data_IF_714015814579
#
_entry.id   IF_714015814579
#
_cell.length_a   1.000
_cell.length_b   1.000
_cell.length_c   1.000
_cell.angle_alpha   90.00
_cell.angle_beta   90.00
_cell.angle_gamma   90.00
#
_symmetry.space_group_name_H-M   'P 1'
#
loop_
_entity.id
_entity.type
_entity.pdbx_description
1 polymer ?
#
# COMPACT_ATOMS: atom_id res chain seq x y z
N UNK A 1 -4.43 16.57 4.04
CA UNK A 1 -4.49 15.06 4.24
C UNK A 1 -4.59 14.43 3.52
N UNK A 2 -5.54 14.74 2.16
CA UNK A 2 -5.83 13.09 1.30
C UNK A 2 -4.85 13.23 0.24
N UNK A 3 -3.66 14.10 0.02
CA UNK A 3 -2.86 14.28 -0.91
C UNK A 3 -1.68 13.51 -1.04
N UNK A 4 -1.31 13.76 0.58
CA UNK A 4 0.02 13.11 1.03
C UNK A 4 0.10 11.25 1.19
N UNK A 5 -1.18 10.57 1.82
CA UNK A 5 -1.46 9.38 1.85
C UNK A 5 -1.51 8.41 0.48
N UNK A 6 -2.29 8.98 -0.41
CA UNK A 6 -2.47 8.57 -1.85
C UNK A 6 -1.35 8.92 -3.08
N UNK A 7 -0.57 10.35 -3.03
CA UNK A 7 0.63 10.33 -4.24
C UNK A 7 2.08 9.82 -2.91
N UNK A 8 1.92 10.24 -2.17
CA UNK A 8 3.50 9.81 -1.44
C UNK A 8 3.77 8.21 -1.10
N UNK A 9 2.54 7.38 -0.43
CA UNK A 9 2.80 6.21 -0.20
C UNK A 9 1.34 5.36 -0.94
N UNK A 10 1.36 5.95 -2.57
CA UNK A 10 0.66 4.95 -3.64
C UNK A 10 -0.27 4.56 -2.99
N UNK A 11 -1.12 5.04 -1.71
CA UNK A 11 -2.40 4.75 -1.13
C UNK A 11 -3.90 4.89 -1.34
N UNK A 12 -4.69 4.15 -2.16
CA UNK A 12 -5.98 4.93 -2.47
C UNK A 12 -7.02 4.49 -1.69
N UNK A 13 -8.11 4.90 -1.27
CA UNK A 13 -9.17 4.32 -1.38
C UNK A 13 -10.43 3.73 -2.48
N UNK A 14 -11.07 2.98 -2.43
CA UNK A 14 -11.74 2.56 -3.04
C UNK A 14 -13.06 2.19 -3.26
N UNK A 15 -14.03 1.85 -3.74
CA UNK A 15 -15.17 1.35 -4.21
C UNK A 15 -14.66 -0.11 -3.09
N UNK A 16 -14.22 -1.14 -3.78
CA UNK A 16 -13.70 -2.72 -3.78
C UNK A 16 -12.79 -2.69 -2.80
N UNK A 17 -11.90 -1.88 -2.24
CA UNK A 17 -11.09 -1.92 -1.60
C UNK A 17 -9.94 -1.03 -0.88
N UNK A 18 -8.66 -1.12 -1.03
CA UNK A 18 -8.16 -0.17 -0.85
C UNK A 18 -6.72 -0.32 -1.89
N UNK A 19 -6.27 0.56 -3.39
CA UNK A 19 -5.76 0.29 -4.49
C UNK A 19 -3.94 0.69 -3.57
N UNK A 20 -2.81 -0.01 -3.93
CA UNK A 20 -2.04 0.30 -3.94
C UNK A 20 -1.15 0.44 -4.92
N UNK A 21 -0.92 1.69 -5.26
CA UNK A 21 -0.04 2.21 -6.61
C UNK A 21 1.26 2.54 -6.25
N UNK A 22 2.51 2.69 -7.24
CA UNK A 22 3.68 2.89 -6.94
C UNK A 22 3.91 4.33 -6.22
N UNK A 23 4.94 4.63 -5.08
CA UNK A 23 4.58 5.39 -3.93
C UNK A 23 5.59 6.71 -5.03
N UNK A 24 5.50 7.81 -4.70
CA UNK A 24 6.26 9.05 -5.38
C UNK A 24 7.06 9.64 -4.29
N UNK A 25 8.27 9.42 -4.32
CA UNK A 25 9.63 9.02 -2.95
C UNK A 25 9.45 11.30 -2.93
N UNK A 26 9.42 11.17 -1.30
CA UNK A 26 10.22 12.47 -1.47
C UNK A 26 11.78 12.21 -1.14
N UNK A 27 12.35 12.85 -1.82
CA UNK A 27 13.86 12.78 -2.05
C UNK A 27 14.62 13.19 -0.58
N UNK A 28 15.23 12.21 -0.07
CA UNK A 28 15.58 12.13 1.01
C UNK A 28 15.08 11.35 2.37
N UNK A 29 13.97 11.14 1.77
CA UNK A 29 13.33 10.71 3.12
C UNK A 29 12.76 8.77 2.65
N UNK A 30 12.95 7.66 3.31
CA UNK A 30 13.00 6.58 3.27
C UNK A 30 11.36 6.09 3.47
N UNK A 31 11.04 5.36 2.74
CA UNK A 31 9.45 5.06 2.85
C UNK A 31 9.87 3.28 3.66
N UNK A 32 9.60 3.56 4.99
CA UNK A 32 9.50 2.18 5.48
C UNK A 32 8.23 1.72 6.16
N UNK A 33 7.26 2.65 6.75
CA UNK A 33 6.25 2.22 7.03
C UNK A 33 5.06 2.99 7.24
N UNK A 34 3.83 2.98 6.76
CA UNK A 34 2.22 3.85 7.47
C UNK A 34 1.50 2.80 8.41
N UNK A 35 1.31 2.50 9.33
CA UNK A 35 0.39 1.82 10.14
C UNK A 35 -0.60 2.56 10.66
N UNK A 36 -1.61 1.32 10.97
CA UNK A 36 -3.37 1.66 11.30
C UNK A 36 -3.68 2.65 10.38
N UNK A 37 -3.43 2.43 9.15
CA UNK A 37 -4.15 2.39 7.81
C UNK A 37 -6.21 2.18 8.08
N UNK A 38 -6.89 2.86 8.74
CA UNK A 38 -8.32 2.41 8.12
C UNK A 38 -8.98 2.48 7.11
N UNK A 39 -10.09 1.79 7.14
CA UNK A 39 -10.65 1.33 5.96
C UNK A 39 -11.81 0.42 6.07
N UNK A 40 -13.27 1.03 6.22
CA UNK A 40 -14.37 0.35 6.72
C UNK A 40 -13.89 -0.46 8.05
N UNK A 41 -14.13 -1.33 8.26
CA UNK A 41 -14.40 -2.30 9.26
C UNK A 41 -12.38 -2.34 10.04
N UNK A 42 -11.70 -2.39 8.88
CA UNK A 42 -10.27 -3.44 8.66
C UNK A 42 -9.28 -1.82 8.73
N UNK A 43 -8.32 -2.16 9.52
CA UNK A 43 -7.01 -1.86 9.75
C UNK A 43 -5.67 -2.47 9.11
N UNK A 44 -4.91 -1.45 8.14
CA UNK A 44 -4.13 -2.01 7.49
C UNK A 44 -2.78 -1.36 8.11
N UNK A 45 -1.56 -2.15 7.72
CA UNK A 45 0.01 -1.72 8.68
C UNK A 45 0.32 -2.01 7.65
N UNK A 46 0.81 -0.80 6.70
CA UNK A 46 2.05 -0.92 5.71
C UNK A 46 3.30 -1.06 5.65
N UNK A 47 4.24 -1.69 5.38
CA UNK A 47 5.44 -1.62 5.11
C UNK A 47 6.22 -1.74 3.30
N UNK A 48 7.05 -1.30 3.25
CA UNK A 48 7.58 -1.04 2.07
C UNK A 48 9.35 -0.92 2.30
N UNK A 49 9.72 -2.29 1.48
CA UNK A 49 10.73 -2.96 1.12
C UNK A 49 11.36 -2.59 -0.10
N UNK A 50 12.68 -1.75 -0.44
CA UNK A 50 13.53 -1.67 -1.48
C UNK A 50 13.54 -0.09 -1.72
N UNK A 51 14.46 0.27 -2.66
CA UNK A 51 14.73 1.56 -2.80
C UNK A 51 14.21 1.95 -3.86
N UNK A 52 13.35 1.43 -5.09
CA UNK A 52 13.27 1.89 -5.94
C UNK A 52 11.84 2.03 -6.26
N UNK A 53 11.13 2.80 -7.10
CA UNK A 53 9.87 3.24 -6.71
C UNK A 53 8.45 2.89 -7.52
N UNK A 54 9.06 1.53 -8.31
CA UNK A 54 8.41 0.47 -8.96
C UNK A 54 7.82 -0.44 -8.01
N UNK A 55 6.52 -0.86 -7.80
CA UNK A 55 6.32 -2.03 -7.04
C UNK A 55 6.34 -3.64 -8.04
N UNK A 56 6.84 -4.49 -7.29
CA UNK A 56 6.94 -5.69 -7.85
C UNK A 56 6.03 -6.80 -7.27
N UNK A 57 5.71 -6.36 -6.04
CA UNK A 57 4.26 -7.54 -5.21
C UNK A 57 4.04 -6.67 -4.08
N UNK A 58 2.96 -7.36 -3.97
CA UNK A 58 2.29 -6.58 -2.49
C UNK A 58 1.95 -7.96 -2.21
N UNK A 59 1.87 -7.83 -0.70
CA UNK A 59 1.33 -8.95 0.20
C UNK A 59 0.30 -8.16 1.43
N UNK A 60 -0.56 -9.30 1.18
CA UNK A 60 -1.46 -8.74 2.59
C UNK A 60 -1.63 -9.78 3.21
N UNK A 61 -1.48 -10.00 4.43
CA UNK A 61 -0.93 -11.44 5.93
C UNK A 61 -0.54 -12.78 4.71
N UNK A 62 1.05 -12.09 3.93
CA UNK A 62 1.68 -13.19 2.99
C UNK A 62 0.76 -13.53 2.04
N UNK A 63 -0.56 -13.53 1.52
CA UNK A 63 -1.03 -13.62 0.37
C UNK A 63 -0.33 -12.73 -0.47
N UNK A 64 -0.58 -12.96 -2.27
CA UNK A 64 -0.27 -11.72 -2.87
C UNK A 64 -1.56 -11.26 -3.57
N UNK A 65 -1.38 -9.53 -3.07
CA UNK A 65 -2.54 -9.23 -3.68
C UNK A 65 -3.06 -9.20 -5.28
N UNK A 66 -3.85 -8.82 -6.12
CA UNK A 66 -4.21 -9.13 -7.20
C UNK A 66 -3.85 -8.27 -7.79
N UNK A 67 -3.54 -7.86 -8.90
CA UNK A 67 -3.46 -6.49 -9.70
C UNK A 67 -4.56 -6.53 -10.58
N UNK A 68 -5.34 -4.83 -10.34
CA UNK A 68 -6.02 -4.28 -11.12
C UNK A 68 -5.73 -2.93 -11.78
N UNK A 69 -5.95 -3.20 -13.19
CA UNK A 69 -5.76 -1.79 -13.74
C UNK A 69 -4.48 -1.09 -13.68
N UNK A 70 -3.40 -2.03 -13.44
CA UNK A 70 -1.92 -1.34 -12.82
C UNK A 70 -1.91 -0.72 -11.30
N UNK A 71 -2.57 -1.19 -10.62
CA UNK A 71 -2.70 -0.75 -9.22
C UNK A 71 -2.74 -2.43 -8.53
N UNK A 72 -2.30 -2.72 -7.38
CA UNK A 72 -3.06 -3.96 -6.61
C UNK A 72 -3.68 -3.67 -5.76
N UNK A 73 -5.19 -4.36 -5.34
CA UNK A 73 -6.03 -4.36 -4.82
C UNK A 73 -6.71 -5.17 -3.20
N UNK A 74 -6.26 -4.92 -2.23
CA UNK A 74 -6.27 -4.83 -1.35
C UNK A 74 -7.71 -4.90 -0.52
N UNK A 75 -8.68 -6.30 -0.48
CA UNK A 75 -10.30 -6.20 -0.33
C UNK A 75 -10.55 -6.81 0.95
N UNK A 76 -9.62 -6.91 2.08
CA UNK A 76 -10.29 -7.41 3.35
C UNK A 76 -10.80 -5.78 3.76
N UNK A 77 -12.44 -6.21 3.94
CA UNK A 77 -13.08 -5.43 4.71
C UNK A 77 -13.34 -5.26 6.13
N UNK A 78 -12.87 -6.28 6.84
CA UNK A 78 -12.71 -6.39 8.53
C UNK A 78 -11.53 -7.14 9.01
N UNK A 79 -10.89 -6.89 10.18
CA UNK A 79 -10.02 -7.00 10.97
C UNK A 79 -8.81 -6.95 10.46
N UNK A 80 -7.57 -6.86 11.04
CA UNK A 80 -6.10 -5.96 11.22
C UNK A 80 -5.20 -6.70 10.41
N UNK A 81 -4.65 -6.02 9.63
CA UNK A 81 -3.75 -7.07 8.22
C UNK A 81 -2.65 -6.07 8.12
N UNK A 82 -1.59 -7.02 7.69
CA UNK A 82 -0.14 -6.71 7.63
C UNK A 82 -0.11 -7.02 6.14
N UNK A 83 0.53 -5.62 5.51
CA UNK A 83 0.77 -4.99 4.11
C UNK A 83 2.09 -5.76 3.43
N UNK A 84 2.77 -6.09 2.84
CA UNK A 84 4.26 -5.55 2.46
C UNK A 84 4.56 -5.55 1.16
N UNK A 85 4.78 -4.25 0.85
CA UNK A 85 4.77 -3.55 -0.58
C UNK A 85 6.31 -3.32 -0.59
N UNK A 86 6.86 -4.45 -1.62
CA UNK A 86 8.34 -4.84 -2.59
C UNK A 86 8.24 -4.17 -3.45
N UNK A 87 9.34 -3.28 -3.50
CA UNK A 87 9.79 -1.70 -4.72
C UNK A 87 11.30 -2.96 -5.03
N UNK A 88 11.55 -2.40 -6.24
CA UNK A 88 12.69 -2.21 -7.05
C UNK A 88 13.75 -2.27 -5.86
N UNK A 89 15.21 -3.01 -6.10
CA UNK A 89 16.22 -2.70 -5.74
C UNK A 89 17.28 -1.98 -6.23
#
# INVERSE_FOLDING_TARGET
>A
FHMLVCGIYGIEKSREGILVSAPDPIPGVPFTELLHVCWRNAVYNFHWEGKGSRIVQVLTDGHRAEPVAGKFLLDQQSGEHEVKVLLEK
#
